data_IF_337679261505
#
_entry.id   IF_337679261505
#
_cell.length_a   1.000
_cell.length_b   1.000
_cell.length_c   1.000
_cell.angle_alpha   90.00
_cell.angle_beta   90.00
_cell.angle_gamma   90.00
#
_symmetry.space_group_name_H-M   'P 1'
#
loop_
_entity.id
_entity.type
_entity.pdbx_description
1 polymer ?
#
# COMPACT_ATOMS: atom_id res chain seq x y z
N UNK A 1 -2.88 -27.91 53.25
CA UNK A 1 -2.26 -27.64 52.00
C UNK A 1 -3.09 -27.19 51.43
N UNK A 2 -2.71 -26.34 50.36
CA UNK A 2 -3.02 -25.59 48.79
C UNK A 2 -2.46 -24.54 48.58
N UNK A 3 -1.33 -24.16 48.07
CA UNK A 3 -1.22 -22.88 47.89
C UNK A 3 -1.35 -22.39 46.50
N UNK A 4 -2.49 -21.83 46.32
CA UNK A 4 -3.39 -21.24 44.74
C UNK A 4 -2.18 -20.18 44.55
N UNK A 5 -1.32 -20.33 43.50
CA UNK A 5 -0.57 -19.36 43.01
C UNK A 5 -1.44 -18.74 41.59
N UNK A 6 -2.12 -17.85 41.48
CA UNK A 6 -2.48 -17.33 40.16
C UNK A 6 -1.51 -16.48 39.30
N UNK A 7 -1.64 -17.72 38.41
CA UNK A 7 -0.67 -16.91 37.46
C UNK A 7 -1.75 -16.50 36.39
N UNK A 8 -1.04 -14.72 36.43
CA UNK A 8 -1.66 -13.78 35.37
C UNK A 8 -1.08 -13.75 34.08
N UNK A 9 -1.26 -14.85 33.18
CA UNK A 9 -1.07 -14.25 31.75
C UNK A 9 -1.67 -13.20 30.99
N UNK A 10 -0.84 -12.04 30.60
CA UNK A 10 -1.01 -11.20 30.18
C UNK A 10 -0.95 -11.50 28.59
N UNK A 11 -1.92 -12.00 28.08
CA UNK A 11 -2.03 -11.61 26.26
C UNK A 11 -1.98 -10.39 25.62
N UNK A 12 -0.65 -10.47 25.39
CA UNK A 12 -0.02 -9.09 24.08
C UNK A 12 -0.97 -9.59 23.04
N UNK A 13 -1.65 -8.46 22.76
CA UNK A 13 -2.73 -8.29 21.52
C UNK A 13 -2.04 -7.63 20.34
N UNK A 14 -0.84 -8.18 20.08
CA UNK A 14 -0.07 -7.31 18.98
C UNK A 14 -1.12 -6.97 17.54
N UNK A 15 -1.88 -5.92 17.67
CA UNK A 15 -2.62 -5.20 16.65
C UNK A 15 -1.92 -4.42 15.53
N UNK A 16 -1.51 -5.62 14.83
CA UNK A 16 -0.46 -5.23 13.27
C UNK A 16 -1.98 -4.42 12.19
N UNK A 17 -1.24 -3.17 12.70
CA UNK A 17 -1.65 -2.25 11.27
C UNK A 17 -1.92 -3.01 9.74
N UNK A 18 -2.71 -3.43 9.17
CA UNK A 18 -3.04 -4.10 8.40
C UNK A 18 -2.22 -2.78 6.82
N UNK A 19 -1.20 -2.57 6.65
CA UNK A 19 -0.78 -1.93 5.62
C UNK A 19 -1.20 -2.06 4.24
N UNK A 20 -1.99 -3.30 4.42
CA UNK A 20 -2.11 -4.28 2.96
C UNK A 20 -3.66 -3.25 2.26
N UNK A 21 -3.56 -2.01 2.93
CA UNK A 21 -5.11 -1.34 2.06
C UNK A 21 -4.46 0.14 1.62
N UNK A 22 -3.20 0.78 1.97
CA UNK A 22 -2.59 2.31 1.83
C UNK A 22 -3.03 2.80 0.34
N UNK A 23 -2.94 2.30 -0.66
CA UNK A 23 -3.26 2.15 -1.87
C UNK A 23 -4.75 2.55 -2.60
N UNK A 24 -5.55 1.15 -2.19
CA UNK A 24 -6.73 1.28 -1.72
C UNK A 24 -7.70 2.65 -1.81
N UNK A 25 -7.25 2.83 0.02
CA UNK A 25 -7.50 4.08 0.83
C UNK A 25 -7.49 5.41 -0.43
N UNK A 26 -5.88 5.41 -0.44
CA UNK A 26 -5.45 6.73 -1.84
C UNK A 26 -6.69 6.44 -2.78
N UNK A 27 -6.37 5.40 -3.53
CA UNK A 27 -7.50 5.10 -4.81
C UNK A 27 -8.91 5.67 -4.60
N UNK A 28 -9.27 5.28 -3.41
CA UNK A 28 -10.84 5.90 -2.99
C UNK A 28 -11.12 7.25 -2.85
N UNK A 29 -9.86 7.89 -2.43
CA UNK A 29 -9.59 9.49 -2.23
C UNK A 29 -9.77 9.98 -3.50
N UNK A 30 -9.07 9.65 -4.23
CA UNK A 30 -9.19 10.35 -6.21
C UNK A 30 -10.45 10.51 -6.66
N UNK A 31 -10.49 11.35 -7.28
CA UNK A 31 -11.84 11.80 -8.00
C UNK A 31 -11.67 10.62 -9.22
N UNK A 32 -10.66 10.25 -9.45
CA UNK A 32 -10.98 9.51 -10.99
C UNK A 32 -11.44 8.12 -10.52
N UNK A 33 -11.44 7.61 -9.03
CA UNK A 33 -12.21 6.55 -8.58
C UNK A 33 -12.95 6.58 -7.72
N UNK A 34 -13.53 7.66 -7.72
CA UNK A 34 -14.82 7.88 -6.30
C UNK A 34 -16.05 6.75 -6.99
N UNK A 35 -17.02 6.31 -6.19
CA UNK A 35 -17.87 5.18 -6.03
C UNK A 35 -16.74 3.51 -6.56
N UNK A 36 -15.89 3.71 -6.92
CA UNK A 36 -14.99 2.42 -7.61
C UNK A 36 -14.42 1.67 -6.64
N UNK A 37 -14.87 1.07 -5.53
CA UNK A 37 -14.64 0.17 -4.60
C UNK A 37 -13.93 -0.87 -4.99
N UNK A 38 -14.62 -2.00 -6.09
CA UNK A 38 -14.19 -2.63 -6.55
C UNK A 38 -12.42 -2.87 -7.70
N UNK A 39 -12.16 -1.50 -7.71
CA UNK A 39 -11.31 -1.11 -8.99
C UNK A 39 -10.08 -1.01 -7.60
N UNK A 40 -10.22 -0.09 -6.73
CA UNK A 40 -9.66 0.46 -5.66
C UNK A 40 -9.05 -0.75 -5.34
N UNK A 41 -9.60 -1.78 -4.42
CA UNK A 41 -9.87 -2.83 -4.23
C UNK A 41 -8.66 -3.97 -5.54
N UNK A 42 -8.86 -3.99 -6.42
CA UNK A 42 -7.70 -4.73 -7.36
C UNK A 42 -6.52 -3.91 -7.47
N UNK A 43 -6.46 -2.81 -7.49
CA UNK A 43 -5.28 -1.83 -7.90
C UNK A 43 -4.51 -2.76 -6.52
N UNK A 44 -5.14 -2.34 -5.32
CA UNK A 44 -4.41 -2.68 -3.90
C UNK A 44 -3.96 -4.22 -4.21
N UNK A 45 -4.54 -5.49 -4.49
CA UNK A 45 -3.77 -6.37 -5.08
C UNK A 45 -2.62 -6.23 -5.37
N UNK A 46 -2.89 -5.49 -7.00
CA UNK A 46 -1.51 -5.85 -7.98
C UNK A 46 -0.18 -4.44 -7.07
N UNK A 47 -0.61 -4.18 -6.50
CA UNK A 47 0.26 -3.51 -5.48
C UNK A 47 1.16 -4.01 -4.71
N UNK A 48 0.57 -5.02 -3.81
CA UNK A 48 0.93 -6.12 -3.17
C UNK A 48 1.46 -7.24 -3.28
N UNK A 49 1.28 -7.80 -5.06
CA UNK A 49 1.96 -8.82 -5.59
C UNK A 49 3.65 -7.59 -6.38
N UNK A 50 3.71 -6.58 -6.37
CA UNK A 50 4.85 -5.65 -6.85
C UNK A 50 5.46 -4.68 -5.95
N UNK A 51 4.69 -4.31 -5.16
CA UNK A 51 5.15 -2.94 -4.47
C UNK A 51 5.90 -3.74 -2.69
N UNK A 52 6.62 -3.50 -2.55
CA UNK A 52 7.05 -3.57 -1.16
C UNK A 52 5.99 -2.07 -0.44
N UNK A 53 5.81 -2.30 1.06
CA UNK A 53 4.92 -1.27 1.65
C UNK A 53 5.56 0.09 1.66
N UNK A 54 7.08 0.08 1.66
CA UNK A 54 7.64 1.02 1.50
C UNK A 54 7.09 2.26 0.14
N UNK A 55 7.67 1.07 -0.89
CA UNK A 55 6.64 1.68 -2.10
C UNK A 55 5.48 1.71 -2.04
N UNK A 56 4.96 1.21 -1.64
CA UNK A 56 3.42 1.17 -1.42
C UNK A 56 3.16 2.71 -0.85
N UNK A 57 4.09 2.98 0.25
CA UNK A 57 3.54 4.63 0.91
C UNK A 57 3.93 5.45 0.09
N UNK A 58 4.87 5.32 -0.96
CA UNK A 58 5.44 6.86 -1.92
C UNK A 58 4.56 6.49 -2.67
N UNK A 59 3.88 5.58 -3.46
CA UNK A 59 2.95 5.37 -4.30
C UNK A 59 1.51 6.49 -4.12
N UNK A 60 1.35 5.53 -2.44
CA UNK A 60 -0.11 6.47 -2.38
C UNK A 60 -0.32 7.97 -2.01
N UNK A 61 0.92 8.30 -1.89
CA UNK A 61 1.70 9.94 -2.02
C UNK A 61 0.72 10.35 -2.96
N UNK A 62 1.56 10.01 -4.26
CA UNK A 62 1.12 10.46 -5.74
C UNK A 62 -0.44 10.60 -5.92
N UNK A 63 -1.51 9.46 -5.12
CA UNK A 63 -2.46 10.05 -5.38
C UNK A 63 -3.40 11.71 -4.93
N UNK A 64 -2.40 11.99 -3.72
CA UNK A 64 -3.11 13.49 -3.28
C UNK A 64 -1.83 14.78 -3.96
N UNK A 65 -0.92 14.23 -3.98
CA UNK A 65 0.08 14.64 -4.55
C UNK A 65 0.27 14.16 -6.28
N UNK A 66 -0.16 14.57 -7.35
CA UNK A 66 0.74 13.84 -8.48
C UNK A 66 2.12 15.07 -9.14
N UNK A 67 2.28 16.18 -7.96
CA UNK A 67 3.85 16.62 -8.34
C UNK A 67 4.97 15.89 -7.95
N UNK A 68 4.45 15.44 -6.72
CA UNK A 68 5.37 14.15 -6.22
C UNK A 68 6.12 13.02 -6.83
N UNK A 69 4.90 13.18 -8.16
CA UNK A 69 5.63 11.48 -8.62
C UNK A 69 6.67 12.17 -9.72
N UNK A 70 6.46 13.81 -10.24
CA UNK A 70 7.25 14.56 -11.04
C UNK A 70 8.68 14.40 -10.34
N UNK A 71 8.53 14.55 -9.06
CA UNK A 71 10.00 14.89 -8.27
C UNK A 71 10.64 13.67 -8.64
N UNK A 72 10.21 12.80 -7.45
CA UNK A 72 10.33 11.35 -7.54
C UNK A 72 10.89 10.80 -9.36
N UNK A 73 10.30 10.95 -10.41
CA UNK A 73 10.65 10.47 -12.02
C UNK A 73 12.35 11.16 -11.97
N UNK A 74 12.15 12.29 -11.81
CA UNK A 74 13.45 13.67 -12.29
C UNK A 74 14.50 13.52 -11.50
N UNK A 75 14.09 12.12 -10.22
CA UNK A 75 15.30 12.46 -9.03
C UNK A 75 16.36 11.87 -9.39
N UNK A 76 17.92 12.07 -8.97
CA UNK A 76 19.40 11.43 -9.42
C UNK A 76 19.53 10.16 -8.62
N UNK A 77 18.46 10.10 -7.94
CA UNK A 77 18.39 8.75 -6.62
C UNK A 77 18.26 7.88 -7.24
N UNK A 78 19.47 6.80 -6.80
CA UNK A 78 19.17 5.04 -6.79
C UNK A 78 17.91 4.23 -6.17
N UNK A 79 17.52 4.97 -5.41
CA UNK A 79 16.32 4.46 -4.33
C UNK A 79 15.28 4.88 -5.26
N UNK A 80 15.28 5.74 -5.95
CA UNK A 80 14.42 5.91 -6.57
C UNK A 80 13.71 5.61 -8.23
N UNK A 81 15.29 5.44 -8.72
CA UNK A 81 15.10 4.71 -9.77
C UNK A 81 14.45 3.36 -9.64
N UNK A 82 14.91 2.24 -8.95
CA UNK A 82 14.39 1.46 -8.28
C UNK A 82 13.16 1.07 -7.79
N UNK A 83 12.50 2.32 -7.50
CA UNK A 83 11.28 2.75 -7.02
C UNK A 83 10.28 2.37 -8.34
N UNK A 84 10.91 2.89 -9.46
CA UNK A 84 10.24 2.99 -10.73
C UNK A 84 9.86 2.19 -11.40
N UNK A 85 11.21 1.33 -11.68
CA UNK A 85 10.95 -0.46 -12.02
C UNK A 85 9.52 -1.17 -11.42
N UNK A 86 10.11 -1.44 -10.15
CA UNK A 86 8.44 -1.80 -9.43
C UNK A 86 7.36 -1.35 -10.04
N UNK A 87 7.23 0.28 -9.53
CA UNK A 87 6.24 1.14 -9.84
C UNK A 87 5.47 1.05 -11.60
N UNK A 88 6.64 0.46 -12.56
CA UNK A 88 6.00 0.38 -13.83
C UNK A 88 5.54 -1.06 -13.88
N UNK A 89 6.05 -2.37 -13.10
CA UNK A 89 5.70 -3.19 -13.00
C UNK A 89 4.16 -3.11 -12.66
N UNK A 90 3.76 -2.87 -11.12
CA UNK A 90 2.93 -2.01 -10.72
C UNK A 90 1.77 -1.85 -11.59
N UNK A 91 2.00 -0.77 -12.20
CA UNK A 91 1.32 -0.28 -13.56
C UNK A 91 0.57 -1.21 -14.63
N UNK A 92 1.62 -1.88 -15.10
CA UNK A 92 1.60 -2.87 -16.21
C UNK A 92 0.33 -4.27 -15.36
N UNK A 93 1.02 -4.51 -14.47
CA UNK A 93 0.11 -5.53 -13.64
C UNK A 93 -1.15 -4.99 -13.42
N UNK A 94 -1.64 -4.07 -12.45
CA UNK A 94 -3.03 -3.42 -12.38
C UNK A 94 -3.58 -3.16 -13.93
N UNK A 95 -2.73 -2.55 -15.17
CA UNK A 95 -3.87 -2.96 -16.54
C UNK A 95 -4.30 -4.33 -16.95
N UNK A 96 -3.77 -4.58 -16.41
CA UNK A 96 -3.55 -6.55 -17.04
C UNK A 96 -4.71 -7.06 -16.48
N UNK A 97 -5.05 -6.73 -14.85
CA UNK A 97 -5.75 -7.71 -14.09
C UNK A 97 -6.87 -6.81 -13.59
N UNK A 98 -7.03 -5.30 -13.80
CA UNK A 98 -7.64 -4.53 -12.95
C UNK A 98 -8.85 -3.38 -14.13
N UNK A 99 -8.86 -4.32 -15.41
CA UNK A 99 -9.83 -3.31 -16.54
C UNK A 99 -11.44 -3.72 -15.71
N UNK A 100 -11.93 -3.09 -15.09
CA UNK A 100 -13.59 -3.50 -14.28
C UNK A 100 -14.06 -1.52 -14.54
#
# INVERSE_FOLDING_TARGET
MRRVLAVLTTMIVMTGASEASQIERACLKSDRAYGKRQLCRCIQNAADLTLTAKDQKLAASFFSDPHRAQEIRQSNSRRHERFWDRYESFGRTAETFCRG
#
